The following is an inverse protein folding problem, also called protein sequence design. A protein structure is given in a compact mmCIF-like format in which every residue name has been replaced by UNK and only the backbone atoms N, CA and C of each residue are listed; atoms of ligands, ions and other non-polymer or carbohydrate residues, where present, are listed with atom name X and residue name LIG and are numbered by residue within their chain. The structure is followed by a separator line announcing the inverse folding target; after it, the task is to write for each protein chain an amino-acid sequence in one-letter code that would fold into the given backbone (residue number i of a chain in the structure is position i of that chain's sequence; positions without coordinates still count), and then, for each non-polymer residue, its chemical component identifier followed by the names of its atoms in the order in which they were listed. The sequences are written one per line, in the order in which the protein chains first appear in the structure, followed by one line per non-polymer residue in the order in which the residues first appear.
data_IF_203710756217
#
_entry.id   IF_203710756217
#
_cell.length_a   1.000
_cell.length_b   1.000
_cell.length_c   1.000
_cell.angle_alpha   90.00
_cell.angle_beta   90.00
_cell.angle_gamma   90.00
#
_symmetry.space_group_name_H-M   'P 1'
#
loop_
_entity.id
_entity.type
_entity.pdbx_description
1 polymer ?
#
# COMPACT_ATOMS: atom_id res chain seq x y z
N UNK A 1 -17.99 -0.04 3.87
CA UNK A 1 -19.38 0.07 3.08
C UNK A 1 -19.79 1.34 4.50
N UNK A 2 -20.06 2.11 3.84
CA UNK A 2 -20.30 3.81 4.78
C UNK A 2 -21.25 3.78 5.22
N UNK A 3 -20.96 4.70 6.60
CA UNK A 3 -21.83 4.70 8.17
C UNK A 3 -23.39 4.41 7.46
N UNK A 4 -23.68 5.64 6.70
CA UNK A 4 -24.51 5.87 5.60
C UNK A 4 -25.50 4.56 5.21
N UNK A 5 -24.62 3.70 4.43
CA UNK A 5 -26.20 2.18 4.43
C UNK A 5 -26.00 1.26 5.36
N UNK A 6 -24.99 0.88 6.54
CA UNK A 6 -25.41 0.50 7.76
C UNK A 6 -25.94 0.93 8.55
N UNK A 7 -26.51 2.44 9.08
CA UNK A 7 -26.53 2.73 9.72
C UNK A 7 -28.04 4.06 9.96
N UNK A 8 -27.26 4.59 9.10
CA UNK A 8 -28.26 5.30 8.68
C UNK A 8 -29.81 4.75 7.43
N UNK A 9 -29.60 3.81 6.71
CA UNK A 9 -30.20 3.81 5.82
C UNK A 9 -31.95 2.98 6.44
N UNK A 10 -30.92 1.84 7.22
CA UNK A 10 -31.80 0.78 7.91
C UNK A 10 -33.02 1.83 8.62
N UNK A 11 -32.36 2.87 9.95
CA UNK A 11 -33.00 3.13 10.67
C UNK A 11 -33.99 4.29 9.61
N UNK A 12 -33.92 5.07 8.75
CA UNK A 12 -34.84 5.31 8.36
C UNK A 12 -36.14 5.15 7.61
N UNK A 13 -35.46 3.65 7.05
CA UNK A 13 -36.37 2.58 6.47
C UNK A 13 -37.31 2.34 7.88
N UNK A 14 -37.02 1.59 8.92
CA UNK A 14 -37.36 1.52 10.02
C UNK A 14 -38.85 2.15 10.29
N UNK A 15 -38.28 3.98 10.39
CA UNK A 15 -39.15 5.19 10.55
C UNK A 15 -40.57 5.13 9.53
N UNK A 16 -40.00 5.19 8.52
CA UNK A 16 -41.05 4.93 7.20
C UNK A 16 -42.18 4.01 7.55
N UNK A 17 -41.21 2.65 7.92
CA UNK A 17 -42.15 1.62 7.88
C UNK A 17 -43.34 2.03 9.15
N UNK A 18 -42.98 2.00 10.27
CA UNK A 18 -43.55 2.26 11.71
C UNK A 18 -44.78 3.41 10.96
N UNK A 19 -44.28 4.37 10.70
CA UNK A 19 -45.27 5.58 10.33
C UNK A 19 -46.36 5.27 9.63
N UNK A 20 -46.04 4.85 8.13
CA UNK A 20 -46.77 4.70 7.65
C UNK A 20 -47.43 3.28 7.70
N UNK A 21 -46.98 2.24 8.38
CA UNK A 21 -47.38 0.72 7.99
C UNK A 21 -47.57 0.28 7.04
N UNK A 22 -46.34 0.64 6.11
CA UNK A 22 -45.69 -0.36 4.95
C UNK A 22 -44.62 -1.06 4.71
N UNK A 23 -44.61 -2.58 4.69
CA UNK A 23 -43.45 -3.33 4.37
C UNK A 23 -42.66 -3.11 3.48
N UNK A 24 -41.80 -2.42 3.52
CA UNK A 24 -40.38 -1.46 2.55
C UNK A 24 -39.21 -2.77 1.73
N UNK A 25 -39.56 -4.25 2.49
CA UNK A 25 -38.20 -5.32 2.53
C UNK A 25 -37.78 -5.06 1.25
N UNK A 26 -38.72 -5.17 0.12
CA UNK A 26 -38.01 -5.09 -1.35
C UNK A 26 -36.97 -4.25 -1.81
N UNK A 27 -37.53 -2.65 -1.19
CA UNK A 27 -37.47 -1.60 -1.65
C UNK A 27 -35.78 -1.38 -0.84
N UNK A 28 -35.84 -1.95 0.62
CA UNK A 28 -34.66 -1.56 1.44
C UNK A 28 -33.40 -2.30 0.63
N UNK A 29 -33.43 -3.81 0.14
CA UNK A 29 -32.69 -3.98 -0.61
C UNK A 29 -32.08 -3.61 -1.78
N UNK A 30 -32.99 -3.20 -2.62
CA UNK A 30 -32.92 -2.10 -3.81
C UNK A 30 -32.09 -0.93 -3.78
N UNK A 31 -32.76 -0.26 -2.78
CA UNK A 31 -31.81 1.10 -2.03
C UNK A 31 -30.68 0.39 -1.67
N UNK A 32 -30.00 -0.29 -1.04
CA UNK A 32 -29.10 -0.68 -0.59
C UNK A 32 -28.22 -1.50 -1.88
N UNK A 33 -28.61 -2.17 -2.24
CA UNK A 33 -28.20 -2.48 -3.95
C UNK A 33 -27.24 -1.43 -4.98
N UNK A 34 -28.17 -0.25 -5.42
CA UNK A 34 -27.61 1.13 -5.74
C UNK A 34 -26.61 1.79 -5.09
N UNK A 35 -27.16 2.17 -3.57
CA UNK A 35 -25.92 2.37 -3.25
C UNK A 35 -24.59 1.47 -3.16
N UNK A 36 -25.05 0.70 -3.06
CA UNK A 36 -23.66 -0.05 -3.10
C UNK A 36 -22.96 -0.31 -4.68
N UNK A 37 -23.70 0.07 -5.53
CA UNK A 37 -23.22 0.32 -7.08
C UNK A 37 -22.52 1.63 -7.40
N UNK A 38 -23.28 2.52 -6.68
CA UNK A 38 -22.83 4.33 -6.70
C UNK A 38 -21.21 4.22 -5.87
N UNK A 39 -21.43 3.41 -4.80
CA UNK A 39 -19.84 3.81 -3.84
C UNK A 39 -18.83 2.96 -4.58
N UNK A 40 -18.86 1.72 -5.45
CA UNK A 40 -18.36 0.99 -6.55
C UNK A 40 -17.91 1.43 -7.18
N UNK A 41 -18.72 2.59 -8.11
CA UNK A 41 -18.73 3.60 -9.01
C UNK A 41 -17.74 4.98 -8.72
N UNK A 42 -18.36 5.14 -7.51
CA UNK A 42 -17.10 6.81 -7.34
C UNK A 42 -16.14 6.47 -6.61
N UNK A 43 -15.76 5.13 -6.36
CA UNK A 43 -14.30 4.52 -5.63
C UNK A 43 -13.53 4.46 -6.88
N UNK A 44 -13.95 3.79 -7.84
CA UNK A 44 -13.44 3.18 -9.07
C UNK A 44 -13.14 4.75 -10.03
N UNK A 45 -14.26 5.63 -9.91
CA UNK A 45 -13.91 6.72 -10.48
C UNK A 45 -12.66 7.66 -10.13
N UNK A 46 -12.61 8.03 -8.69
CA UNK A 46 -11.47 7.95 -7.86
C UNK A 46 -9.90 7.63 -8.29
N UNK A 47 -10.02 6.48 -7.71
CA UNK A 47 -8.56 5.29 -7.75
C UNK A 47 -8.52 4.90 -9.15
N UNK A 48 -9.04 5.54 -10.27
CA UNK A 48 -8.04 5.08 -11.70
C UNK A 48 -7.56 5.74 -12.50
N UNK A 49 -7.56 6.77 -12.60
CA UNK A 49 -6.81 7.81 -12.69
C UNK A 49 -5.48 7.74 -12.24
N UNK A 50 -4.97 7.82 -10.98
CA UNK A 50 -4.22 7.11 -10.25
C UNK A 50 -3.51 6.08 -10.36
N UNK A 51 -4.25 4.98 -10.37
CA UNK A 51 -3.73 3.23 -10.82
C UNK A 51 -3.17 3.37 -12.19
N UNK A 52 -3.94 4.46 -12.69
CA UNK A 52 -3.05 4.52 -14.06
C UNK A 52 -1.99 5.25 -14.79
N UNK A 53 -1.88 6.56 -13.47
CA UNK A 53 -0.99 7.31 -13.29
C UNK A 53 0.77 6.71 -13.28
N UNK A 54 0.12 5.79 -11.76
CA UNK A 54 0.96 4.51 -11.37
C UNK A 54 1.74 3.88 -12.17
N UNK A 55 0.89 3.07 -13.24
CA UNK A 55 1.27 1.84 -14.20
C UNK A 55 2.14 2.40 -15.02
N UNK A 56 1.72 3.63 -15.70
CA UNK A 56 2.81 4.67 -16.22
C UNK A 56 4.21 5.01 -16.04
N UNK A 57 3.80 5.49 -14.94
CA UNK A 57 5.09 5.94 -13.89
C UNK A 57 6.02 4.15 -13.93
N UNK A 58 5.75 3.05 -13.34
CA UNK A 58 6.33 2.24 -13.46
C UNK A 58 6.99 1.98 -14.91
N UNK A 59 6.16 1.26 -15.64
CA UNK A 59 6.60 0.95 -16.91
C UNK A 59 7.19 2.00 -17.84
N UNK A 60 6.83 3.24 -17.86
CA UNK A 60 8.62 4.52 -18.35
C UNK A 60 9.80 4.59 -17.53
N UNK A 61 9.59 4.31 -16.08
CA UNK A 61 10.69 3.96 -14.90
C UNK A 61 11.60 2.29 -15.39
N UNK A 62 10.83 1.40 -15.22
CA UNK A 62 11.65 0.17 -15.62
C UNK A 62 11.85 0.10 -17.24
N UNK A 63 11.25 0.38 -18.29
CA UNK A 63 11.97 0.59 -19.81
C UNK A 63 12.65 1.39 -20.08
N UNK A 64 12.91 2.86 -18.77
CA UNK A 64 14.38 3.31 -19.12
C UNK A 64 15.63 2.99 -19.57
N UNK A 65 16.29 3.10 -20.35
CA UNK A 65 18.04 2.76 -20.45
C UNK A 65 19.08 2.90 -19.21
N UNK A 66 18.05 4.15 -18.60
CA UNK A 66 19.17 4.39 -17.01
C UNK A 66 18.38 3.86 -16.08
N UNK A 67 17.16 2.48 -15.84
CA UNK A 67 17.24 1.51 -15.50
C UNK A 67 18.17 0.72 -14.81
N UNK A 68 18.89 0.06 -13.94
CA UNK A 68 20.04 -0.70 -13.23
C UNK A 68 20.96 -0.78 -14.61
N UNK A 69 21.84 0.68 -14.70
CA UNK A 69 22.76 0.58 -15.73
C UNK A 69 23.69 -0.11 -15.09
N UNK A 70 24.79 -1.24 -16.29
CA UNK A 70 26.02 -1.92 -15.73
C UNK A 70 26.35 -1.53 -14.76
N UNK A 71 26.90 -1.88 -13.89
CA UNK A 71 28.19 -1.62 -12.84
C UNK A 71 29.28 -1.16 -13.61
N UNK A 72 29.65 0.09 -13.16
CA UNK A 72 30.51 0.50 -13.02
C UNK A 72 31.64 -0.05 -11.98
N UNK A 73 33.32 -0.03 -11.53
CA UNK A 73 33.77 -1.00 -10.98
C UNK A 73 33.37 -0.17 -9.50
N UNK A 74 32.75 0.27 -9.25
CA UNK A 74 32.56 0.75 -8.17
C UNK A 74 31.00 0.29 -7.33
N UNK A 75 30.56 -0.14 -8.62
CA UNK A 75 28.74 -0.17 -7.95
C UNK A 75 28.52 -1.91 -7.86
N UNK A 76 29.79 -2.85 -7.51
CA UNK A 76 29.45 -4.40 -7.48
C UNK A 76 28.08 -5.18 -6.46
N UNK A 77 28.18 -3.89 -5.61
CA UNK A 77 27.51 -4.68 -4.08
C UNK A 77 25.66 -3.75 -4.41
N UNK A 78 24.81 -4.57 -3.71
CA UNK A 78 23.70 -3.79 -3.68
C UNK A 78 24.26 -2.20 -2.38
N UNK A 79 24.98 -2.83 -1.48
CA UNK A 79 25.01 -1.72 -0.67
C UNK A 79 25.11 -0.58 -1.55
N UNK A 80 25.84 -0.31 -2.40
CA UNK A 80 25.86 1.03 -2.92
C UNK A 80 24.71 1.47 -3.92
N UNK A 81 23.42 0.80 -4.03
CA UNK A 81 22.33 1.31 -4.77
C UNK A 81 21.15 2.21 -3.72
N UNK A 82 20.60 2.61 -4.39
CA UNK A 82 19.24 3.18 -4.22
C UNK A 82 17.85 3.26 -5.26
N UNK A 83 17.52 3.24 -4.12
CA UNK A 83 15.81 2.89 -5.37
C UNK A 83 15.91 3.78 -6.41
N UNK A 84 15.06 3.03 -7.49
CA UNK A 84 15.08 3.72 -8.55
C UNK A 84 14.12 4.87 -8.57
N UNK A 85 14.60 6.12 -9.91
CA UNK A 85 13.53 7.34 -9.33
C UNK A 85 11.90 7.00 -9.54
N UNK A 86 11.52 6.13 -10.52
CA UNK A 86 10.22 5.86 -10.49
C UNK A 86 9.45 5.12 -8.86
N UNK A 87 10.29 4.87 -8.45
CA UNK A 87 9.90 4.31 -6.90
C UNK A 87 9.20 5.51 -6.12
N UNK A 88 10.44 6.50 -6.01
CA UNK A 88 9.98 7.54 -5.28
C UNK A 88 8.91 8.24 -5.44
N UNK A 89 9.19 8.69 -7.34
CA UNK A 89 7.85 9.14 -7.94
C UNK A 89 6.47 8.79 -7.78
N UNK A 90 6.41 7.26 -7.53
CA UNK A 90 4.88 6.78 -7.41
C UNK A 90 4.45 6.86 -5.63
N UNK A 91 5.58 6.39 -4.54
CA UNK A 91 5.52 6.75 -3.20
C UNK A 91 4.71 8.31 -3.11
N UNK A 92 5.60 9.16 -3.67
CA UNK A 92 4.99 10.67 -3.93
C UNK A 92 3.97 10.71 -4.18
N UNK A 93 3.78 9.72 -5.00
CA UNK A 93 1.96 10.43 -5.46
C UNK A 93 1.01 9.31 -4.79
N UNK A 94 1.63 8.82 -3.93
CA UNK A 94 0.70 8.08 -3.14
C UNK A 94 0.33 8.74 -1.69
N UNK A 95 1.40 9.88 -1.41
CA UNK A 95 1.36 10.80 -0.18
C UNK A 95 0.60 11.73 -0.34
N UNK A 96 0.03 12.02 -1.65
CA UNK A 96 -0.45 13.12 -1.92
C UNK A 96 -2.12 12.84 -2.13
N UNK A 97 -2.61 11.52 -2.43
CA UNK A 97 -3.67 10.65 -2.33
C UNK A 97 -3.82 10.68 -0.58
N UNK A 98 -3.06 10.01 -0.13
CA UNK A 98 -3.29 9.82 1.46
C UNK A 98 -3.76 11.35 2.07
N UNK A 99 -2.79 12.27 1.34
CA UNK A 99 -3.10 13.40 2.37
C UNK A 99 -4.78 13.79 1.77
N UNK A 100 -4.46 14.22 0.47
CA UNK A 100 -5.93 14.23 0.29
C UNK A 100 -7.35 13.34 0.79
N UNK A 101 -7.07 12.29 0.71
CA UNK A 101 -8.23 11.19 1.27
C UNK A 101 -8.10 11.48 2.77
N UNK A 102 -7.31 11.48 3.27
CA UNK A 102 -7.49 11.60 4.56
C UNK A 102 -8.30 12.76 4.83
N UNK A 103 -7.84 14.15 4.82
CA UNK A 103 -8.43 15.72 4.55
C UNK A 103 -10.07 15.71 4.23
N UNK A 104 -9.97 14.65 3.64
CA UNK A 104 -11.69 14.73 2.53
C UNK A 104 -12.52 13.83 3.64
N UNK A 105 -11.96 12.44 3.73
CA UNK A 105 -12.75 11.61 4.27
C UNK A 105 -11.58 10.23 4.54
N UNK A 106 -11.15 10.54 5.99
CA UNK A 106 -10.45 9.86 6.77
C UNK A 106 -10.74 8.48 6.92
N UNK A 107 -12.25 7.94 7.10
CA UNK A 107 -12.23 6.31 7.19
C UNK A 107 -12.11 5.81 5.41
N UNK A 108 -12.00 6.10 4.32
CA UNK A 108 -11.38 5.91 3.03
C UNK A 108 -10.24 5.72 2.94
N UNK A 109 -9.53 6.55 3.67
CA UNK A 109 -8.09 6.42 3.08
C UNK A 109 -7.50 4.80 2.95
N UNK A 110 -7.90 4.27 4.04
CA UNK A 110 -6.79 2.81 3.84
C UNK A 110 -7.57 2.31 2.99
N UNK A 111 -9.27 2.20 2.40
CA UNK A 111 -9.32 1.19 1.66
C UNK A 111 -9.10 1.81 -0.05
N UNK A 112 -8.70 3.02 -0.15
CA UNK A 112 -8.04 3.61 -1.19
C UNK A 112 -6.15 2.91 -0.93
N UNK A 113 -5.94 3.07 -0.45
CA UNK A 113 -4.38 3.23 -0.35
C UNK A 113 -3.91 2.08 -0.21
N UNK A 114 -4.97 1.00 -0.01
CA UNK A 114 -4.58 -0.42 -0.37
C UNK A 114 -4.93 -0.88 -1.64
N UNK A 115 -5.94 -0.33 -2.36
CA UNK A 115 -6.56 -0.80 -3.60
C UNK A 115 -5.27 0.04 -4.51
N UNK A 116 -4.55 0.95 -4.00
CA UNK A 116 -3.64 1.35 -5.11
C UNK A 116 -2.65 0.71 -5.02
N UNK A 117 -2.14 0.19 -4.02
CA UNK A 117 -0.78 -0.65 -3.75
C UNK A 117 -1.36 -1.50 -4.16
N UNK A 118 -2.16 -2.68 -4.32
CA UNK A 118 -2.93 -3.67 -5.06
C UNK A 118 -2.43 -3.28 -6.68
N UNK A 119 -2.91 -2.34 -6.87
CA UNK A 119 -2.77 -1.52 -8.23
C UNK A 119 -1.18 -1.55 -8.59
N UNK A 120 -0.41 -1.26 -7.59
CA UNK A 120 1.31 -0.78 -7.88
C UNK A 120 2.13 -2.45 -8.16
N UNK A 121 1.25 -2.98 -7.30
CA UNK A 121 1.82 -4.76 -7.29
C UNK A 121 1.69 -5.12 -8.73
N UNK A 122 0.42 -5.10 -9.18
CA UNK A 122 -0.46 -5.94 -10.03
C UNK A 122 1.07 -4.64 -11.60
N UNK A 123 0.56 -3.59 -11.44
CA UNK A 123 1.65 -2.94 -12.78
C UNK A 123 3.01 -3.44 -12.48
N UNK A 124 3.87 -3.67 -11.44
CA UNK A 124 4.87 -4.17 -11.19
C UNK A 124 5.19 -5.95 -12.28
N UNK A 125 4.63 -6.19 -11.88
CA UNK A 125 4.26 -8.21 -12.56
C UNK A 125 4.04 -8.13 -13.87
N UNK A 126 2.98 -6.98 -14.02
CA UNK A 126 2.65 -7.08 -15.52
C UNK A 126 3.73 -6.53 -16.53
N UNK A 127 4.70 -5.54 -15.85
CA UNK A 127 5.87 -4.74 -16.19
C UNK A 127 6.76 -6.06 -16.83
N UNK A 128 6.94 -6.32 -15.98
CA UNK A 128 8.51 -7.55 -15.32
C UNK A 128 7.83 -9.04 -16.26
N UNK A 129 6.69 -9.14 -16.67
CA UNK A 129 6.11 -10.46 -17.50
C UNK A 129 6.41 -9.71 -18.84
N UNK A 130 6.26 -8.39 -19.59
CA UNK A 130 6.57 -8.14 -20.69
C UNK A 130 7.41 -8.63 -21.63
N UNK A 131 6.96 -8.78 -22.81
CA UNK A 131 8.27 -9.56 -23.92
C UNK A 131 9.63 -8.29 -23.80
N UNK A 132 9.31 -7.49 -23.36
CA UNK A 132 10.73 -6.12 -23.66
C UNK A 132 11.72 -6.89 -22.65
N UNK A 133 11.34 -7.25 -21.60
CA UNK A 133 12.51 -7.72 -20.82
C UNK A 133 12.33 -9.45 -20.50
N UNK A 134 13.00 -9.88 -21.72
CA UNK A 134 12.90 -11.74 -21.52
C UNK A 134 13.95 -12.29 -21.19
N UNK A 135 14.82 -11.14 -20.86
CA UNK A 135 16.05 -11.83 -20.07
C UNK A 135 16.65 -10.95 -18.63
N UNK A 136 16.39 -10.90 -18.01
CA UNK A 136 17.32 -9.80 -16.29
C UNK A 136 18.59 -10.44 -16.21
N UNK A 137 19.30 -9.29 -16.16
CA UNK A 137 20.52 -9.33 -15.86
C UNK A 137 20.86 -8.96 -14.71
N UNK A 138 21.98 -9.74 -13.84
CA UNK A 138 22.32 -9.24 -12.31
C UNK A 138 21.97 -7.83 -12.03
N UNK A 139 22.68 -6.80 -12.43
CA UNK A 139 22.04 -5.41 -12.09
C UNK A 139 20.32 -5.36 -12.00
N UNK A 140 19.90 -5.86 -13.08
CA UNK A 140 18.43 -5.43 -12.98
C UNK A 140 17.54 -6.44 -12.18
N UNK A 141 18.38 -7.56 -11.36
CA UNK A 141 17.56 -8.31 -10.98
C UNK A 141 17.92 -7.71 -9.47
N UNK A 142 19.03 -7.04 -8.94
CA UNK A 142 19.45 -6.40 -7.94
C UNK A 142 18.31 -5.33 -7.76
N UNK A 143 18.37 -4.52 -8.42
CA UNK A 143 17.36 -3.17 -8.65
C UNK A 143 16.30 -3.10 -8.59
N UNK A 144 15.46 -4.24 -9.06
CA UNK A 144 14.22 -5.02 -9.09
C UNK A 144 13.92 -5.47 -7.71
N UNK A 145 14.32 -6.26 -7.27
CA UNK A 145 14.87 -6.61 -5.65
C UNK A 145 14.46 -5.47 -4.87
N UNK A 146 15.56 -4.67 -4.73
CA UNK A 146 15.26 -3.01 -3.81
C UNK A 146 14.11 -2.39 -4.27
N UNK A 147 13.75 -2.36 -5.51
CA UNK A 147 12.62 -1.84 -6.11
C UNK A 147 11.68 -1.76 -5.08
N UNK A 148 11.46 -3.45 -5.26
CA UNK A 148 10.13 -4.01 -4.86
C UNK A 148 10.06 -3.99 -3.15
N UNK A 149 11.13 -4.39 -2.82
CA UNK A 149 11.25 -4.61 -1.42
C UNK A 149 10.90 -2.82 -0.77
N UNK A 150 11.20 -2.24 -1.14
CA UNK A 150 11.63 -0.68 -0.35
C UNK A 150 10.06 0.16 -0.81
N UNK A 151 9.23 -0.47 -1.65
CA UNK A 151 7.85 0.01 -2.06
C UNK A 151 7.37 -1.25 -0.94
N UNK A 152 7.24 -2.46 -0.40
CA UNK A 152 6.39 -3.11 0.18
C UNK A 152 6.77 -2.83 1.50
N UNK A 153 8.08 -2.32 1.88
CA UNK A 153 8.01 -1.91 3.23
C UNK A 153 8.12 -0.78 3.27
N UNK A 154 7.64 0.25 3.10
CA UNK A 154 7.57 1.87 2.92
C UNK A 154 6.03 1.48 3.46
N UNK A 155 4.78 0.89 2.42
CA UNK A 155 3.32 0.58 2.56
C UNK A 155 2.97 -0.61 3.33
N UNK A 156 3.66 -0.99 3.99
CA UNK A 156 3.67 -1.94 4.77
C UNK A 156 2.28 -2.31 5.87
N UNK A 157 2.03 -1.05 6.36
CA UNK A 157 0.77 -0.55 6.75
C UNK A 157 -0.76 -1.09 5.62
N UNK A 158 -0.37 -1.08 4.50
CA UNK A 158 -1.67 -1.50 3.60
C UNK A 158 -1.60 -2.25 2.56
N UNK A 159 -0.41 -3.15 3.45
CA UNK A 159 -0.70 -4.85 2.43
C UNK A 159 -1.68 -5.47 2.54
N UNK A 160 -2.23 -6.37 1.37
CA UNK A 160 -3.52 -7.32 1.72
C UNK A 160 -2.87 -8.46 1.41
N UNK A 161 -3.57 -9.27 1.23
CA UNK A 161 -3.04 -10.79 1.00
C UNK A 161 -3.05 -11.00 -0.45
N UNK A 162 -3.76 -10.19 -1.67
CA UNK A 162 -3.54 -10.20 -2.62
C UNK A 162 -1.93 -9.51 -2.92
N UNK A 163 -2.15 -8.56 -2.77
CA UNK A 163 -0.51 -7.71 -2.84
C UNK A 163 0.66 -8.33 -2.18
N UNK A 164 0.52 -9.20 -1.45
CA UNK A 164 1.52 -10.33 -0.57
C UNK A 164 1.70 -11.21 -1.73
N UNK A 165 0.48 -11.86 -2.24
CA UNK A 165 0.62 -12.63 -3.40
C UNK A 165 1.06 -12.33 -4.52
N UNK A 166 1.27 -11.34 -5.59
CA UNK A 166 1.66 -10.41 -6.43
C UNK A 166 2.84 -10.31 -6.37
N UNK A 167 3.40 -9.98 -4.81
CA UNK A 167 4.54 -9.40 -4.43
C UNK A 167 5.70 -10.81 -4.72
N UNK A 168 5.14 -12.09 -4.20
CA UNK A 168 6.07 -13.24 -4.61
C UNK A 168 5.61 -14.09 -5.86
N UNK A 169 4.70 -13.14 -6.28
CA UNK A 169 4.70 -13.90 -7.67
C UNK A 169 5.62 -13.26 -9.05
N UNK A 170 6.01 -11.54 -8.25
CA UNK A 170 6.83 -10.97 -9.20
C UNK A 170 8.57 -11.27 -8.83
N UNK A 171 8.81 -12.36 -7.86
CA UNK A 171 10.28 -12.46 -7.55
C UNK A 171 10.01 -13.96 -8.22
N UNK A 172 9.38 -15.12 -8.20
CA UNK A 172 8.72 -15.97 -9.10
C UNK A 172 9.33 -15.60 -10.63
N UNK A 173 8.79 -14.63 -11.08
CA UNK A 173 8.84 -14.15 -12.49
C UNK A 173 10.29 -13.71 -13.12
N UNK A 174 10.71 -12.83 -11.95
CA UNK A 174 12.42 -12.37 -11.69
C UNK A 174 13.01 -13.75 -11.76
N UNK A 175 12.75 -14.35 -11.35
CA UNK A 175 13.55 -15.59 -10.51
C UNK A 175 13.49 -16.40 -12.59
N UNK A 176 12.60 -16.67 -12.78
CA UNK A 176 12.64 -17.54 -14.13
C UNK A 176 13.15 -17.16 -15.30
N UNK A 177 13.16 -15.35 -15.58
CA UNK A 177 14.03 -14.95 -16.51
C UNK A 177 15.40 -14.15 -16.31
N UNK A 178 15.87 -15.02 -14.98
CA UNK A 178 17.28 -14.99 -14.37
C UNK A 178 18.10 -15.92 -14.72
N UNK A 179 19.62 -15.80 -14.95
CA UNK A 179 20.72 -17.24 -14.95
C UNK A 179 20.56 -17.36 -13.54
N UNK A 180 21.21 -18.74 -13.35
CA UNK A 180 21.69 -19.66 -12.00
C UNK A 180 22.56 -19.04 -11.45
N UNK A 181 23.80 -18.37 -11.97
CA UNK A 181 24.61 -17.14 -11.45
C UNK A 181 24.35 -15.99 -10.89
N UNK A 182 23.71 -15.34 -11.43
CA UNK A 182 23.09 -14.33 -10.88
C UNK A 182 22.00 -14.51 -9.23
N UNK A 183 21.38 -15.81 -9.94
CA UNK A 183 20.45 -15.68 -8.45
C UNK A 183 21.51 -16.24 -7.33
N UNK A 184 22.57 -16.95 -7.46
CA UNK A 184 23.76 -17.64 -6.33
C UNK A 184 24.12 -15.98 -5.93
N UNK A 185 24.25 -15.37 -6.39
CA UNK A 185 25.10 -13.62 -6.15
C UNK A 185 23.77 -13.03 -5.09
N UNK A 186 22.45 -13.04 -6.18
CA UNK A 186 21.68 -11.76 -5.34
C UNK A 186 21.67 -12.89 -3.88
N UNK A 187 21.60 -13.88 -3.89
CA UNK A 187 21.55 -14.71 -2.23
C UNK A 187 22.83 -14.35 -1.87
N UNK A 188 23.86 -14.16 -1.83
CA UNK A 188 25.01 -13.91 -1.21
C UNK A 188 24.83 -11.69 -0.37
N UNK A 189 23.89 -11.33 -2.06
CA UNK A 189 23.92 -9.86 -1.51
C UNK A 189 22.27 -9.37 -0.26
N UNK A 190 21.80 -11.06 -0.23
CA UNK A 190 20.56 -10.33 0.45
C UNK A 190 21.02 -9.82 2.14
N UNK A 191 21.78 -9.80 2.64
CA UNK A 191 22.66 -9.60 4.20
C UNK A 191 22.76 -7.52 3.83
N UNK A 192 23.33 -7.88 2.50
CA UNK A 192 23.35 -6.08 2.20
C UNK A 192 22.52 -5.61 1.85
N UNK A 193 21.29 -6.26 1.22
CA UNK A 193 20.25 -5.79 0.91
C UNK A 193 19.38 -5.30 1.55
N UNK A 194 19.32 -5.92 3.21
CA UNK A 194 18.47 -5.59 4.39
C UNK A 194 19.32 -4.23 5.31
N UNK A 195 20.81 -4.22 5.08
CA UNK A 195 21.11 -2.83 5.65
C UNK A 195 20.67 -1.91 4.76
N UNK A 196 20.83 -2.21 3.30
CA UNK A 196 20.19 -0.29 2.48
C UNK A 196 18.60 -0.34 2.79
N UNK A 197 18.33 -1.30 2.75
CA UNK A 197 16.63 -0.95 2.93
C UNK A 197 16.48 -0.45 4.39
N UNK A 198 17.25 -0.65 5.58
CA UNK A 198 16.95 -0.35 7.11
C UNK A 198 17.37 1.13 6.53
N UNK A 199 18.95 1.82 5.94
CA UNK A 199 19.32 2.97 6.15
C UNK A 199 17.92 3.88 5.45
N UNK A 200 17.63 3.08 3.86
CA UNK A 200 16.91 4.24 3.20
C UNK A 200 15.80 4.44 3.69
N UNK A 201 15.09 3.56 4.68
CA UNK A 201 13.67 3.50 5.47
C UNK A 201 13.87 4.66 6.52
N UNK A 202 15.09 4.89 7.46
CA UNK A 202 15.45 5.98 8.36
C UNK A 202 15.89 7.34 7.38
N UNK A 203 16.14 7.28 6.45
CA UNK A 203 16.65 8.54 5.65
C UNK A 203 15.01 9.16 4.96
N UNK A 204 14.26 7.88 4.56
CA UNK A 204 13.11 8.51 4.01
C UNK A 204 11.71 8.91 5.41
N UNK A 205 12.11 8.59 6.38
CA UNK A 205 10.99 8.45 7.75
C UNK A 205 10.58 9.90 7.89
N UNK A 206 10.75 11.09 7.29
CA UNK A 206 10.08 11.78 7.14
C UNK A 206 9.05 12.45 6.16
N UNK A 207 9.48 12.34 5.03
CA UNK A 207 8.90 11.56 3.67
C UNK A 207 7.57 11.27 3.78
N UNK A 208 7.82 9.67 4.34
CA UNK A 208 6.62 8.37 3.91
C UNK A 208 6.18 8.37 5.58
N UNK A 209 6.24 9.49 6.43
CA UNK A 209 5.31 9.55 7.63
C UNK A 209 3.86 8.45 7.89
N UNK A 210 3.20 9.45 6.89
CA UNK A 210 1.62 9.08 7.14
C UNK A 210 1.43 7.73 6.47
N UNK A 211 1.99 6.93 6.12
CA UNK A 211 2.65 5.27 5.98
C UNK A 211 2.49 4.48 7.46
N UNK A 212 2.84 5.18 8.14
CA UNK A 212 3.58 4.52 9.13
C UNK A 212 2.27 4.81 10.38
N UNK A 213 1.75 3.14 10.48
CA UNK A 213 1.13 3.11 11.85
C UNK A 213 1.20 4.15 12.91
N UNK A 214 0.61 4.86 13.11
CA UNK A 214 0.41 5.69 15.16
C UNK A 214 0.40 5.13 16.02
N UNK A 215 1.09 4.23 16.60
CA UNK A 215 1.65 3.49 17.36
C UNK A 215 0.19 4.34 18.27
N UNK A 216 -1.19 3.99 18.71
CA UNK A 216 -1.88 4.54 19.68
C UNK A 216 -1.74 4.48 20.80
N UNK A 217 -0.35 4.80 21.66
CA UNK A 217 -0.35 4.65 23.04
C UNK A 217 -1.81 4.72 24.11
N UNK A 218 -1.53 3.86 24.09
CA UNK A 218 -2.60 3.61 24.95
C UNK A 218 -3.12 4.79 26.05
N UNK A 219 -4.38 5.28 25.56
CA UNK A 219 -4.91 6.38 26.52
C UNK A 219 -4.93 6.06 28.10
N UNK A 220 -4.31 6.92 28.75
CA UNK A 220 -3.84 6.88 30.37
C UNK A 220 -4.88 6.62 30.98
N UNK A 221 -4.88 5.46 31.35
CA UNK A 221 -5.33 5.17 33.04
C UNK A 221 -5.67 6.12 33.50
N UNK A 222 -7.13 6.80 33.77
CA UNK A 222 -7.62 7.33 34.84
C UNK A 222 -6.93 6.98 36.16
N UNK A 223 -6.34 8.13 37.04
CA UNK A 223 -6.13 7.57 38.58
C UNK A 223 -7.29 7.48 38.74
N UNK A 224 -7.71 6.38 39.63
CA UNK A 224 -9.03 6.97 40.04
C UNK A 224 -9.06 7.08 41.74
N UNK A 225 -10.17 8.24 42.02
CA UNK A 225 -9.81 9.25 43.12
C UNK A 225 -10.20 8.45 44.20
N UNK A 226 -9.09 9.45 44.74
CA UNK A 226 -8.40 8.62 46.15
C UNK A 226 -9.55 7.71 47.26
N UNK A 227 -9.32 6.56 47.93
CA UNK A 227 -9.74 6.81 49.50
C UNK A 227 -8.91 7.13 50.36
N UNK A 228 -9.47 8.08 50.75
CA UNK A 228 -9.35 8.46 52.36
C UNK A 228 -8.91 7.34 53.06
N UNK A 229 -7.93 7.50 54.03
CA UNK A 229 -7.52 6.19 54.41
C UNK A 229 -7.90 7.15 56.03
N UNK A 230 -9.01 6.50 56.66
CA UNK A 230 -9.12 6.76 58.18
C UNK A 230 -8.11 6.25 59.14
N UNK A 231 -7.65 7.43 59.66
CA UNK A 231 -6.73 7.72 60.66
C UNK A 231 -7.34 7.16 62.26
N UNK A 232 -7.82 6.12 62.59
CA UNK A 232 -8.49 5.28 63.89
C UNK A 232 -7.47 5.25 64.90
N UNK A 233 -7.60 5.93 65.87
CA UNK A 233 -6.77 5.77 67.11
C UNK A 233 -6.91 4.40 67.31
N UNK A 234 -5.19 4.26 67.85
CA UNK A 234 -4.50 3.66 69.68
C UNK A 234 -3.49 3.85 69.41
#
# INVERSE_FOLDING_TARGET
MSAFQTEITPTLLNLFETLFSVQLTDETNRIRDVLSQLDAQLFRSYTKPHATKIHTTIESGIFSPTWAPAPTAAQKSVADRDPSPYVFTVLLDLVIVHTESSTTSAPLTPRILRSLFESTTTSLIQTFQSNILSTVSLPQLMQATLDVEFMAQTLASYTTDAASQVQTDIYQVLDQKTDNAARVRLQEELGNLRTVLKRLREGTKVQFACFRRVKRTGTGQMPGPGGEEERGRR
#
